data_IF_934947061510
#
_entry.id   IF_934947061510
#
_cell.length_a   1.000
_cell.length_b   1.000
_cell.length_c   1.000
_cell.angle_alpha   90.00
_cell.angle_beta   90.00
_cell.angle_gamma   90.00
#
_symmetry.space_group_name_H-M   'P 1'
#
loop_
_entity.id
_entity.type
_entity.pdbx_description
1 polymer ?
#
# COMPACT_ATOMS: atom_id res chain seq x y z
N UNK A 1 27.95 5.93 8.64
CA UNK A 1 26.72 4.94 9.01
C UNK A 1 25.43 6.23 8.47
N UNK A 2 25.09 7.38 8.41
CA UNK A 2 24.44 8.03 8.20
C UNK A 2 23.71 7.96 6.94
N UNK A 3 24.45 8.14 5.60
CA UNK A 3 24.78 7.66 4.42
C UNK A 3 23.31 6.57 4.43
N UNK A 4 24.03 5.48 4.59
CA UNK A 4 23.52 4.19 4.53
C UNK A 4 21.99 4.30 4.83
N UNK A 5 21.71 4.81 6.35
CA UNK A 5 20.28 4.90 6.57
C UNK A 5 19.35 6.01 5.92
N UNK A 6 19.98 6.81 5.73
CA UNK A 6 19.19 7.95 4.03
C UNK A 6 18.88 7.19 2.97
N UNK A 7 19.94 6.47 2.46
CA UNK A 7 19.64 5.68 1.15
C UNK A 7 18.54 4.70 1.81
N UNK A 8 18.96 4.03 2.74
CA UNK A 8 17.84 2.83 2.88
C UNK A 8 16.22 3.67 3.08
N UNK A 9 15.79 4.60 3.48
CA UNK A 9 14.85 5.39 3.79
C UNK A 9 14.06 5.77 2.51
N UNK A 10 15.21 6.44 1.25
CA UNK A 10 14.62 6.82 0.31
C UNK A 10 13.84 4.94 -0.91
N UNK A 11 14.85 4.21 -0.77
CA UNK A 11 15.08 3.27 -1.58
C UNK A 11 13.48 2.76 -0.73
N UNK A 12 12.99 2.84 0.05
CA UNK A 12 11.52 2.23 1.04
C UNK A 12 10.57 2.94 0.58
N UNK A 13 10.76 4.28 0.54
CA UNK A 13 9.78 5.41 -0.26
C UNK A 13 9.58 5.03 -1.66
N UNK A 14 10.61 4.94 -2.64
CA UNK A 14 10.82 4.84 -4.01
C UNK A 14 9.77 3.31 -4.31
N UNK A 15 10.18 2.19 -3.71
CA UNK A 15 9.59 1.15 -3.67
C UNK A 15 8.16 0.86 -3.05
N UNK A 16 7.72 1.87 -2.43
CA UNK A 16 6.39 1.84 -1.35
C UNK A 16 4.96 2.97 -2.76
N UNK A 17 6.36 3.80 -3.36
CA UNK A 17 5.13 4.45 -4.29
C UNK A 17 5.29 3.60 -5.60
N UNK A 18 6.26 2.79 -5.63
CA UNK A 18 5.96 1.55 -6.98
C UNK A 18 4.60 0.86 -6.67
N UNK A 19 4.25 0.61 -5.30
CA UNK A 19 3.47 -0.31 -4.77
C UNK A 19 1.81 0.71 -4.91
N UNK A 20 1.72 1.63 -4.56
CA UNK A 20 0.92 2.82 -4.75
C UNK A 20 0.25 2.70 -6.41
N UNK A 21 1.54 2.89 -7.23
CA UNK A 21 1.26 2.95 -8.71
C UNK A 21 0.40 1.93 -9.34
N UNK A 22 1.05 0.89 -8.81
CA UNK A 22 0.55 -0.95 -9.27
C UNK A 22 -0.91 -0.72 -9.05
N UNK A 23 -1.03 -0.81 -7.30
CA UNK A 23 -2.40 -0.35 -7.01
C UNK A 23 -3.34 0.29 -7.53
N UNK A 24 -2.63 1.41 -7.91
CA UNK A 24 -3.72 2.31 -9.13
C UNK A 24 -4.16 1.55 -10.58
N UNK A 25 -2.91 0.91 -10.68
CA UNK A 25 -3.33 0.24 -12.20
C UNK A 25 -4.24 -1.08 -12.29
N UNK A 26 -4.03 -1.74 -11.20
CA UNK A 26 -5.05 -2.41 -10.83
C UNK A 26 -6.17 -2.04 -10.65
N UNK A 27 -6.47 -1.18 -9.58
CA UNK A 27 -7.63 -0.90 -9.94
C UNK A 27 -8.59 -0.08 -10.91
N UNK A 28 -7.47 0.50 -11.50
CA UNK A 28 -8.10 1.13 -13.45
C UNK A 28 -8.45 -0.20 -13.89
N UNK A 29 -7.70 -1.25 -13.92
CA UNK A 29 -8.12 -2.33 -14.64
C UNK A 29 -9.63 -2.96 -14.29
N UNK A 30 -9.85 -3.20 -13.32
CA UNK A 30 -10.97 -3.11 -12.50
C UNK A 30 -12.08 -2.60 -13.24
N UNK A 31 -12.30 -0.99 -13.08
CA UNK A 31 -12.67 0.05 -13.43
C UNK A 31 -13.14 -0.52 -15.05
N UNK A 32 -12.14 -0.36 -15.66
CA UNK A 32 -12.07 -0.35 -17.00
C UNK A 32 -12.77 -2.14 -17.98
N UNK A 33 -12.80 -2.78 -17.01
CA UNK A 33 -13.51 -4.20 -16.72
C UNK A 33 -14.84 -4.16 -16.52
N UNK A 34 -15.23 -3.09 -15.82
CA UNK A 34 -16.77 -3.18 -14.78
C UNK A 34 -17.05 -3.80 -13.90
N UNK A 35 -15.79 -4.53 -13.39
CA UNK A 35 -15.88 -5.07 -12.00
C UNK A 35 -15.29 -4.64 -10.75
N UNK A 36 -14.80 -3.43 -10.72
CA UNK A 36 -14.45 -2.60 -9.58
C UNK A 36 -15.10 -2.23 -8.59
N UNK A 37 -15.04 -2.68 -7.13
CA UNK A 37 -16.05 -2.77 -5.98
C UNK A 37 -15.39 -2.30 -4.97
N UNK A 38 -15.58 -1.58 -4.58
CA UNK A 38 -15.21 -0.41 -3.11
C UNK A 38 -15.42 -0.85 -2.29
N UNK A 39 -16.49 -2.20 -1.63
CA UNK A 39 -17.32 -2.51 -0.66
C UNK A 39 -16.17 -3.28 0.22
N UNK A 40 -14.45 -3.27 -0.29
CA UNK A 40 -13.47 -3.70 0.30
C UNK A 40 -13.29 -2.72 1.18
N UNK A 41 -13.15 -1.37 1.07
CA UNK A 41 -13.52 -0.37 1.63
C UNK A 41 -13.97 -0.11 3.14
N UNK A 42 -15.30 -0.41 3.03
CA UNK A 42 -16.19 -0.54 4.08
C UNK A 42 -15.96 -1.67 5.09
N UNK A 43 -15.70 -1.03 6.53
CA UNK A 43 -15.06 -1.82 8.05
C UNK A 43 -16.24 -3.32 8.01
N UNK A 44 -17.29 -2.76 7.46
CA UNK A 44 -18.42 -4.15 7.76
C UNK A 44 -18.20 -4.85 6.90
N UNK A 45 -17.56 -4.94 5.54
CA UNK A 45 -17.48 -5.84 5.00
C UNK A 45 -16.59 -6.53 5.65
N UNK A 46 -15.56 -6.63 6.15
CA UNK A 46 -14.40 -7.75 6.38
C UNK A 46 -15.49 -8.61 7.65
N UNK A 47 -16.11 -7.43 8.64
CA UNK A 47 -16.36 -8.06 9.84
C UNK A 47 -18.07 -9.11 9.74
N UNK A 48 -18.52 -8.73 8.79
CA UNK A 48 -20.17 -9.40 8.31
C UNK A 48 -19.47 -10.75 7.83
N UNK A 49 -18.95 -11.21 7.49
CA UNK A 49 -19.02 -12.70 6.91
C UNK A 49 -17.20 -13.24 6.97
N UNK A 50 -17.15 -14.21 7.22
CA UNK A 50 -15.71 -14.85 6.78
C UNK A 50 -14.99 -14.86 5.71
N UNK A 51 -16.47 -15.31 4.27
CA UNK A 51 -15.62 -15.56 3.25
C UNK A 51 -15.91 -13.87 2.54
N UNK A 52 -15.64 -12.91 3.25
CA UNK A 52 -15.69 -11.93 2.59
C UNK A 52 -13.80 -11.35 2.60
N UNK A 53 -13.45 -12.06 3.90
CA UNK A 53 -11.48 -12.73 3.66
C UNK A 53 -11.05 -12.87 1.94
N UNK A 54 -12.13 -14.22 1.71
CA UNK A 54 -11.28 -14.79 0.49
C UNK A 54 -11.88 -13.85 -0.67
N UNK A 55 -13.20 -13.33 -0.55
CA UNK A 55 -13.28 -12.42 -1.58
C UNK A 55 -12.74 -10.75 -1.36
N UNK A 56 -12.31 -10.25 -0.84
CA UNK A 56 -12.07 -9.00 -0.51
C UNK A 56 -10.31 -9.28 -0.76
N UNK A 57 -9.22 -10.08 -0.77
CA UNK A 57 -8.18 -10.35 -1.19
C UNK A 57 -7.92 -10.90 -2.55
N UNK A 58 -9.60 -11.41 -2.96
CA UNK A 58 -9.14 -10.85 -5.11
C UNK A 58 -8.72 -9.92 -5.52
N UNK A 59 -8.73 -9.69 -6.95
CA UNK A 59 -8.46 -8.48 -7.24
C UNK A 59 -9.10 -7.01 -7.25
N UNK A 60 -10.57 -7.85 -6.56
CA UNK A 60 -10.93 -6.18 -6.02
C UNK A 60 -10.38 -5.60 -4.33
N UNK A 61 -9.86 -5.76 -3.52
CA UNK A 61 -8.96 -5.84 -2.80
C UNK A 61 -7.49 -5.70 -2.36
N UNK A 62 -6.98 -6.56 -3.44
CA UNK A 62 -5.53 -6.44 -3.63
C UNK A 62 -4.93 -5.08 -4.04
N UNK A 63 -5.72 -4.58 -5.04
CA UNK A 63 -5.39 -2.97 -4.95
C UNK A 63 -5.20 -2.18 -3.89
N UNK A 64 -6.26 -1.92 -3.35
CA UNK A 64 -6.33 -1.31 -1.79
C UNK A 64 -5.51 -2.04 -0.54
N UNK A 65 -5.19 -3.07 -0.95
CA UNK A 65 -4.10 -3.71 0.01
C UNK A 65 -2.64 -2.82 -0.13
N UNK A 66 -2.40 -2.97 -1.81
CA UNK A 66 -1.07 -2.65 -2.43
C UNK A 66 -1.69 -0.52 -1.98
N UNK A 67 -2.32 -0.06 -2.30
CA UNK A 67 -2.15 0.81 -2.00
C UNK A 67 -2.23 1.38 -0.48
N UNK A 68 -2.76 0.86 0.87
CA UNK A 68 -3.26 0.86 1.82
C UNK A 68 -1.44 0.67 2.38
N UNK A 69 -0.47 -0.75 1.91
CA UNK A 69 0.38 -1.00 2.17
C UNK A 69 1.78 -0.09 1.83
N UNK A 70 1.67 0.11 0.85
CA UNK A 70 2.64 1.37 0.04
C UNK A 70 2.30 2.52 0.79
N UNK A 71 1.45 3.11 1.19
CA UNK A 71 1.52 4.32 2.18
C UNK A 71 1.76 3.93 3.43
N UNK A 72 1.66 3.16 3.91
CA UNK A 72 2.50 2.40 5.23
C UNK A 72 3.57 2.72 5.29
N UNK A 73 4.39 2.28 4.57
CA UNK A 73 5.57 1.91 3.79
C UNK A 73 6.33 3.37 3.50
N UNK A 74 5.44 4.04 2.95
CA UNK A 74 6.06 5.48 2.47
C UNK A 74 6.25 6.19 3.99
N UNK A 75 5.44 6.03 4.83
CA UNK A 75 6.08 6.77 6.42
C UNK A 75 6.99 5.96 6.79
N UNK A 76 7.25 4.72 7.35
CA UNK A 76 8.33 3.84 7.71
C UNK A 76 9.67 4.40 6.85
N UNK A 77 9.71 4.51 5.34
CA UNK A 77 10.93 4.98 5.00
C UNK A 77 10.47 6.61 5.26
N UNK A 78 9.93 7.18 5.31
CA UNK A 78 10.12 8.75 6.04
C UNK A 78 10.48 8.74 7.24
N UNK A 79 10.22 8.29 7.70
CA UNK A 79 10.52 7.99 9.22
C UNK A 79 12.42 7.55 9.42
N UNK A 80 12.73 6.43 8.99
CA UNK A 80 14.11 6.44 8.71
C UNK A 80 15.14 7.07 7.98
N UNK A 81 14.72 7.88 7.17
CA UNK A 81 14.85 8.69 6.50
C UNK A 81 15.34 9.95 7.17
N UNK A 82 14.40 10.41 8.47
CA UNK A 82 14.61 11.62 9.44
C UNK A 82 15.33 11.21 10.56
N UNK A 83 15.31 9.51 10.87
CA UNK A 83 15.86 9.21 11.58
C UNK A 83 17.58 9.54 11.19
N UNK A 84 17.97 9.35 9.62
CA UNK A 84 19.63 9.33 9.55
C UNK A 84 19.84 10.98 9.88
N UNK A 85 18.81 11.70 9.60
CA UNK A 85 19.73 13.17 10.44
C UNK A 85 20.22 13.20 11.69
N UNK A 86 19.70 12.58 12.72
CA UNK A 86 19.70 12.57 14.04
C UNK A 86 21.33 11.51 14.49
N UNK A 87 21.45 10.78 13.14
CA UNK A 87 22.55 10.05 13.50
C UNK A 87 24.29 10.52 13.05
N UNK A 88 24.93 10.86 14.41
CA UNK A 88 26.08 11.33 14.32
C UNK A 88 26.75 10.75 13.53
#
# INVERSE_FOLDING_TARGET
MKALVYYLGVGIILASLGMIVHGGISAYDLNKAGTLSFKILDPGFWLNNPDNYGSGLTPNGRWACFCAGGLLLFFVGKHIQNLSARLD
#
